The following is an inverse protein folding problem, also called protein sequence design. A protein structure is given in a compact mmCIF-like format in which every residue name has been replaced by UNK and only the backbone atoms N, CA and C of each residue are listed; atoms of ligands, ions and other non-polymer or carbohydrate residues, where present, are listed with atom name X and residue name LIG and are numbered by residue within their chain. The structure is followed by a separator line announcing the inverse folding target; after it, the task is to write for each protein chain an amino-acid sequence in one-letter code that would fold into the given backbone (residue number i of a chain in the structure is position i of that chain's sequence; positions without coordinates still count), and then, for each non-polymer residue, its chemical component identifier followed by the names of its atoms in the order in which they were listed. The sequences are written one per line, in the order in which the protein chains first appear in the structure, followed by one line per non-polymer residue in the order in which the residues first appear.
data_IF_832264215435
#
_entry.id   IF_832264215435
#
_cell.length_a   1.000
_cell.length_b   1.000
_cell.length_c   1.000
_cell.angle_alpha   90.00
_cell.angle_beta   90.00
_cell.angle_gamma   90.00
#
_symmetry.space_group_name_H-M   'P 1'
#
loop_
_entity.id
_entity.type
_entity.pdbx_description
1 polymer ?
#
# COMPACT_ATOMS: atom_id res chain seq x y z
N UNK A 1 30.69 -45.89 14.08
CA UNK A 1 29.83 -44.50 13.76
C UNK A 1 29.21 -44.05 15.58
N UNK A 2 29.82 -42.91 15.73
CA UNK A 2 29.19 -42.31 17.23
C UNK A 2 28.43 -41.52 16.82
N UNK A 3 27.14 -41.94 17.36
CA UNK A 3 25.89 -41.14 17.36
C UNK A 3 25.70 -39.71 18.25
N UNK A 4 26.23 -38.85 17.68
CA UNK A 4 26.21 -37.70 18.66
C UNK A 4 24.78 -36.66 19.18
N UNK A 5 23.67 -37.24 18.35
CA UNK A 5 22.43 -36.65 18.47
C UNK A 5 21.09 -37.72 19.33
N UNK A 6 21.96 -38.48 20.17
CA UNK A 6 21.06 -39.44 21.11
C UNK A 6 20.54 -38.48 22.60
N UNK A 7 21.48 -37.54 22.27
CA UNK A 7 20.94 -36.48 23.69
C UNK A 7 20.12 -35.62 23.33
N UNK A 8 19.43 -35.11 22.04
CA UNK A 8 18.81 -33.88 21.49
C UNK A 8 17.71 -34.46 21.75
N UNK A 9 16.86 -33.79 22.42
CA UNK A 9 15.36 -33.70 22.91
C UNK A 9 14.86 -33.46 21.75
N UNK A 10 13.81 -33.45 21.19
CA UNK A 10 13.15 -33.19 19.77
C UNK A 10 12.29 -32.15 20.54
N UNK A 11 12.54 -30.56 19.68
CA UNK A 11 12.32 -29.45 20.22
C UNK A 11 10.34 -29.42 20.08
N UNK A 12 9.59 -30.19 19.09
CA UNK A 12 8.52 -29.92 18.95
C UNK A 12 8.13 -28.52 18.33
N UNK A 13 9.08 -27.82 18.02
CA UNK A 13 8.31 -26.48 17.46
C UNK A 13 8.94 -26.72 16.15
N UNK A 14 8.34 -26.15 15.16
CA UNK A 14 8.77 -25.93 13.62
C UNK A 14 9.73 -25.19 13.28
N UNK A 15 10.73 -25.74 12.16
CA UNK A 15 11.98 -25.54 12.26
C UNK A 15 12.13 -24.36 11.22
N UNK A 16 11.04 -23.86 11.04
CA UNK A 16 10.79 -22.59 10.34
C UNK A 16 9.33 -21.81 10.41
N UNK A 17 9.06 -20.99 11.06
CA UNK A 17 7.56 -20.53 10.47
C UNK A 17 7.89 -19.38 9.36
N UNK A 18 7.61 -19.40 8.19
CA UNK A 18 7.06 -18.79 7.58
C UNK A 18 6.15 -17.62 7.67
N UNK A 19 6.71 -16.51 7.58
CA UNK A 19 5.75 -15.29 8.35
C UNK A 19 5.26 -14.49 6.41
N UNK A 20 4.53 -15.15 6.32
CA UNK A 20 4.02 -14.74 4.94
C UNK A 20 2.89 -13.62 4.86
N UNK A 21 2.58 -13.27 5.85
CA UNK A 21 1.24 -12.47 6.44
C UNK A 21 1.76 -10.84 5.73
N UNK A 22 2.83 -10.46 6.59
CA UNK A 22 3.46 -9.50 6.76
C UNK A 22 3.85 -8.55 4.99
N UNK A 23 3.95 -9.35 3.92
CA UNK A 23 4.19 -8.71 2.41
C UNK A 23 3.61 -8.87 1.78
N UNK A 24 2.33 -9.75 1.50
CA UNK A 24 0.70 -9.46 1.37
C UNK A 24 0.52 -8.32 1.29
N UNK A 25 0.12 -8.02 2.91
CA UNK A 25 -0.41 -6.54 2.84
C UNK A 25 0.05 -5.95 3.03
N UNK A 26 1.61 -5.30 2.63
CA UNK A 26 2.11 -4.16 2.53
C UNK A 26 1.51 -3.58 0.69
N UNK A 27 1.18 -4.98 -0.37
CA UNK A 27 1.10 -4.66 -1.30
C UNK A 27 0.01 -4.17 -1.57
N UNK A 28 -1.11 -4.94 -0.92
CA UNK A 28 -2.42 -4.41 -0.98
C UNK A 28 -2.47 -3.13 -0.44
N UNK A 29 -1.97 -2.88 0.56
CA UNK A 29 -2.14 -1.31 1.20
C UNK A 29 -1.63 -0.30 0.35
N UNK A 30 0.06 -0.21 0.10
CA UNK A 30 0.18 0.16 -1.24
C UNK A 30 -0.52 0.77 -2.31
N UNK A 31 -1.22 -0.62 -2.94
CA UNK A 31 -2.35 -0.20 -3.69
C UNK A 31 -3.17 0.72 -3.77
N UNK A 32 -3.93 0.72 -2.17
CA UNK A 32 -4.96 0.97 -1.54
C UNK A 32 -4.72 2.99 -1.49
N UNK A 33 -3.67 2.79 -0.85
CA UNK A 33 -2.81 4.49 -0.71
C UNK A 33 -2.86 5.58 -1.84
N UNK A 34 -2.21 4.62 -3.01
CA UNK A 34 -1.75 5.24 -4.17
C UNK A 34 -3.00 5.42 -4.61
N UNK A 35 -4.42 4.96 -4.55
CA UNK A 35 -5.51 5.04 -5.60
C UNK A 35 -6.40 5.95 -4.84
N UNK A 36 -6.07 6.40 -3.15
CA UNK A 36 -6.68 7.45 -2.43
C UNK A 36 -5.56 8.93 -2.88
N UNK A 37 -4.37 8.53 -3.22
CA UNK A 37 -3.42 9.45 -3.67
C UNK A 37 -4.44 10.09 -4.89
N UNK A 38 -4.49 9.36 -6.03
CA UNK A 38 -4.23 9.61 -7.63
C UNK A 38 -5.71 10.16 -7.26
N UNK A 39 -6.61 9.63 -6.62
CA UNK A 39 -8.03 10.31 -6.60
C UNK A 39 -8.22 11.70 -6.25
N UNK A 40 -7.33 12.19 -4.99
CA UNK A 40 -7.19 13.51 -3.68
C UNK A 40 -6.69 14.73 -5.38
N UNK A 41 -5.52 14.18 -5.83
CA UNK A 41 -4.97 14.55 -6.78
C UNK A 41 -5.80 15.45 -8.31
N UNK A 42 -6.58 14.38 -8.21
CA UNK A 42 -7.76 14.33 -9.48
C UNK A 42 -8.88 15.29 -9.08
N UNK A 43 -9.01 15.46 -7.64
CA UNK A 43 -10.42 16.00 -7.18
C UNK A 43 -10.05 17.59 -7.06
N UNK A 44 -8.59 17.88 -7.35
CA UNK A 44 -8.06 19.12 -7.05
C UNK A 44 -7.63 19.78 -8.16
N UNK A 45 -7.29 19.12 -9.18
CA UNK A 45 -6.96 19.34 -10.32
C UNK A 45 -8.23 19.98 -11.03
N UNK A 46 -9.27 18.97 -10.72
CA UNK A 46 -10.53 18.89 -11.77
C UNK A 46 -11.23 20.48 -11.08
N UNK A 47 -11.13 20.49 -9.82
CA UNK A 47 -11.72 21.81 -9.28
C UNK A 47 -10.97 23.19 -9.71
N UNK A 48 -9.85 23.17 -9.61
CA UNK A 48 -8.96 24.27 -10.29
C UNK A 48 -9.58 24.80 -11.48
N UNK A 49 -9.60 23.46 -12.19
CA UNK A 49 -9.99 23.54 -13.98
C UNK A 49 -11.27 24.19 -13.71
N UNK A 50 -12.14 24.13 -13.38
CA UNK A 50 -13.62 24.42 -13.36
C UNK A 50 -13.53 26.01 -12.76
N UNK A 51 -12.71 26.31 -11.33
CA UNK A 51 -13.01 27.97 -10.95
C UNK A 51 -12.47 28.44 -12.10
N UNK A 52 -11.02 28.16 -12.93
CA UNK A 52 -9.90 28.93 -13.65
C UNK A 52 -11.10 29.09 -15.01
N UNK A 53 -11.86 28.25 -15.59
CA UNK A 53 -12.87 28.21 -16.41
C UNK A 53 -13.88 29.18 -16.21
N UNK A 54 -14.47 29.01 -15.06
CA UNK A 54 -15.02 29.55 -14.54
C UNK A 54 -15.28 31.69 -14.55
N UNK A 55 -13.69 31.53 -13.91
CA UNK A 55 -13.21 32.79 -14.17
C UNK A 55 -13.22 33.66 -15.25
N UNK A 56 -12.49 32.84 -16.51
CA UNK A 56 -12.21 33.34 -17.46
C UNK A 56 -13.62 33.17 -18.51
N UNK A 57 -14.57 32.76 -17.82
CA UNK A 57 -16.29 32.53 -18.67
C UNK A 57 -16.45 33.96 -18.31
N UNK A 58 -16.62 34.07 -16.68
CA UNK A 58 -17.46 35.15 -16.27
C UNK A 58 -16.70 36.80 -16.84
N UNK A 59 -15.14 36.96 -16.73
CA UNK A 59 -14.55 37.67 -16.35
C UNK A 59 -14.25 38.36 -18.33
N UNK A 60 -14.42 37.13 -19.22
CA UNK A 60 -15.16 37.76 -20.46
C UNK A 60 -16.40 38.28 -21.03
N UNK A 61 -17.10 38.31 -20.09
CA UNK A 61 -18.59 38.35 -19.95
C UNK A 61 -18.70 39.98 -19.40
N UNK A 62 -17.63 40.44 -18.51
CA UNK A 62 -17.87 42.16 -18.09
C UNK A 62 -17.35 42.45 -19.15
#
# INVERSE_FOLDING_TARGET
MKDIYRKNKHSGQPMAIKNMESLELSDALNYLWLDRLITSLYIVLSVSLVVISLVLSLGSVI
#
